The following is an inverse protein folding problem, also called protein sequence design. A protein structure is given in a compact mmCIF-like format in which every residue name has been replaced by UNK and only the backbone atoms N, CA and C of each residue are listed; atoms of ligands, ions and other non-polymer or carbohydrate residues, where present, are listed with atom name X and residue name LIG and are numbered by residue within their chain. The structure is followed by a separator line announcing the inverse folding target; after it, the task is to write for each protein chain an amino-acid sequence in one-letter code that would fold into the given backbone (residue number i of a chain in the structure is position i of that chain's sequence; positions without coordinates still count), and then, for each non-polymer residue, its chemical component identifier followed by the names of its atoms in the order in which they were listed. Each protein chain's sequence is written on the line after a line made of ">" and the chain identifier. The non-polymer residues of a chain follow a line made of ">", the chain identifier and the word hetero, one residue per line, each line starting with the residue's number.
data_IF_560812659019
#
_entry.id   IF_560812659019
#
_cell.length_a   1.000
_cell.length_b   1.000
_cell.length_c   1.000
_cell.angle_alpha   90.00
_cell.angle_beta   90.00
_cell.angle_gamma   90.00
#
_symmetry.space_group_name_H-M   'P 1'
#
loop_
_entity.id
_entity.type
_entity.pdbx_description
1 polymer ?
#
# COMPACT_ATOMS: atom_id res chain seq x y z
N UNK A 1 9.99 -59.96 56.96
CA UNK A 1 9.89 -59.16 55.33
C UNK A 1 9.05 -57.96 55.33
N UNK A 2 9.10 -57.02 54.59
CA UNK A 2 8.64 -56.01 54.44
C UNK A 2 8.43 -55.02 55.71
N UNK A 3 9.38 -53.37 55.79
CA UNK A 3 9.31 -52.39 55.17
C UNK A 3 7.72 -51.93 54.60
N UNK A 4 7.18 -51.03 54.58
CA UNK A 4 7.43 -49.64 54.44
C UNK A 4 6.70 -48.47 54.47
N UNK A 5 6.91 -47.30 55.43
CA UNK A 5 6.31 -45.54 55.54
C UNK A 5 5.29 -45.50 54.84
N UNK A 6 5.05 -44.53 55.05
CA UNK A 6 4.62 -43.84 53.97
C UNK A 6 3.12 -42.52 54.43
N UNK A 7 3.55 -41.71 55.04
CA UNK A 7 2.70 -40.66 55.46
C UNK A 7 1.69 -40.13 54.23
N UNK A 8 0.71 -39.25 54.45
CA UNK A 8 -0.27 -39.02 53.84
C UNK A 8 -0.48 -37.48 53.98
N UNK A 9 0.09 -35.93 53.58
CA UNK A 9 0.01 -34.55 53.64
C UNK A 9 -0.68 -34.73 53.11
N UNK A 10 -2.18 -33.85 53.24
CA UNK A 10 -3.37 -33.12 53.04
C UNK A 10 -2.62 -31.55 52.11
N UNK A 11 -2.91 -31.70 51.12
CA UNK A 11 -2.30 -30.69 50.45
C UNK A 11 -3.58 -30.44 48.73
N UNK A 12 -4.27 -30.33 49.27
CA UNK A 12 -5.70 -29.59 48.16
C UNK A 12 -5.63 -28.82 48.26
N UNK A 13 -4.34 -27.98 47.11
CA UNK A 13 -4.49 -26.56 46.09
C UNK A 13 -4.62 -26.59 44.86
N UNK A 14 -6.23 -26.13 45.04
CA UNK A 14 -7.33 -25.91 43.41
C UNK A 14 -6.05 -25.38 42.61
N UNK A 15 -5.67 -26.50 41.64
CA UNK A 15 -5.23 -25.43 40.53
C UNK A 15 -6.25 -24.48 40.12
N UNK A 16 -5.77 -23.06 39.79
CA UNK A 16 -6.56 -22.33 38.73
C UNK A 16 -6.46 -22.69 37.61
N UNK A 17 -7.37 -23.01 36.74
CA UNK A 17 -7.25 -22.94 35.39
C UNK A 17 -6.48 -22.57 34.84
N UNK A 18 -5.35 -22.16 33.94
CA UNK A 18 -5.09 -21.53 33.29
C UNK A 18 -6.04 -20.90 32.25
N UNK A 19 -6.17 -19.26 31.97
CA UNK A 19 -7.39 -18.98 31.15
C UNK A 19 -6.43 -19.36 29.63
N UNK A 20 -7.42 -21.00 28.62
CA UNK A 20 -7.15 -21.27 27.59
C UNK A 20 -7.90 -19.93 26.14
N UNK A 21 -7.02 -18.98 26.10
CA UNK A 21 -7.12 -18.80 24.96
C UNK A 21 -7.11 -19.53 23.49
N UNK A 22 -8.67 -20.13 23.12
CA UNK A 22 -8.24 -20.42 22.12
C UNK A 22 -8.44 -19.75 20.95
N UNK A 23 -7.27 -19.19 20.50
CA UNK A 23 -6.71 -18.89 18.83
C UNK A 23 -7.28 -19.79 18.21
N UNK A 24 -8.41 -19.81 17.27
CA UNK A 24 -9.12 -20.71 15.95
C UNK A 24 -8.69 -19.77 14.95
N UNK A 25 -7.10 -19.30 15.07
CA UNK A 25 -6.75 -18.99 13.38
C UNK A 25 -5.95 -19.80 12.57
N UNK A 26 -6.53 -20.75 12.01
CA UNK A 26 -5.87 -21.95 10.87
C UNK A 26 -4.59 -21.00 9.95
N UNK A 27 -4.13 -21.97 9.89
CA UNK A 27 -2.88 -21.63 9.02
C UNK A 27 -3.21 -20.63 7.79
N UNK A 28 -4.07 -20.69 7.11
CA UNK A 28 -5.02 -20.47 5.85
C UNK A 28 -5.50 -18.57 6.15
N UNK A 29 -6.19 -18.34 8.02
CA UNK A 29 -5.95 -16.95 7.90
C UNK A 29 -4.56 -16.18 7.63
N UNK A 30 -3.80 -16.93 8.79
CA UNK A 30 -1.81 -15.85 8.66
C UNK A 30 -1.79 -15.89 7.55
N UNK A 31 -1.92 -16.94 6.22
CA UNK A 31 -1.42 -16.01 5.22
C UNK A 31 -2.08 -14.88 4.54
N UNK A 32 -3.80 -15.41 4.56
CA UNK A 32 -4.16 -13.80 4.24
C UNK A 32 -3.85 -12.82 4.86
N UNK A 33 -4.04 -12.48 5.71
CA UNK A 33 -3.40 -11.15 6.67
C UNK A 33 -2.12 -11.31 6.22
N UNK A 34 -1.13 -11.70 6.12
CA UNK A 34 -0.05 -11.43 5.68
C UNK A 34 0.22 -10.89 4.49
N UNK A 35 -0.45 -11.90 3.24
CA UNK A 35 -0.27 -11.11 1.99
C UNK A 35 -1.11 -9.75 2.16
N UNK A 36 -2.67 -9.70 2.56
CA UNK A 36 -3.05 -7.97 2.77
C UNK A 36 -1.61 -7.16 3.11
N UNK A 37 -1.10 -7.60 4.12
CA UNK A 37 -0.17 -5.96 4.71
C UNK A 37 0.96 -5.81 3.97
N UNK A 38 1.20 -7.26 2.74
CA UNK A 38 2.43 -7.29 1.63
C UNK A 38 1.74 -6.33 0.24
N UNK A 39 0.45 -6.59 0.09
CA UNK A 39 -0.51 -6.22 -0.81
C UNK A 39 -0.35 -4.45 -1.00
N UNK A 40 -0.42 -4.54 1.07
CA UNK A 40 -0.81 -2.62 0.73
C UNK A 40 0.79 -1.94 0.74
N UNK A 41 1.91 -2.82 1.52
CA UNK A 41 3.23 -2.27 1.48
C UNK A 41 3.71 -2.30 -0.36
N UNK A 42 3.66 -2.98 -1.03
CA UNK A 42 3.62 -3.04 -2.47
C UNK A 42 2.87 -1.83 -3.15
N UNK A 43 1.83 -2.02 -2.72
CA UNK A 43 1.08 -0.80 -2.92
C UNK A 43 1.98 0.48 -3.15
N UNK A 44 2.21 0.90 -1.25
CA UNK A 44 3.08 1.81 -0.80
C UNK A 44 4.01 2.14 -1.66
N UNK A 45 5.05 1.77 -1.87
CA UNK A 45 6.04 1.38 -2.61
C UNK A 45 6.03 1.41 -3.89
N UNK A 46 4.67 1.35 -4.71
CA UNK A 46 4.57 1.82 -6.23
C UNK A 46 4.40 3.50 -6.27
N UNK A 47 3.50 3.86 -5.19
CA UNK A 47 3.15 5.30 -4.89
C UNK A 47 4.44 6.05 -4.85
N UNK A 48 5.46 5.57 -4.18
CA UNK A 48 6.26 6.36 -3.95
C UNK A 48 7.73 6.42 -5.57
N UNK A 49 7.58 5.45 -5.89
CA UNK A 49 8.17 5.33 -7.28
C UNK A 49 7.34 6.04 -8.19
N UNK A 50 5.86 6.14 -8.27
CA UNK A 50 5.35 6.77 -9.59
C UNK A 50 5.31 8.60 -9.09
N UNK A 51 5.83 9.23 -7.63
CA UNK A 51 5.94 10.05 -7.08
C UNK A 51 7.30 10.45 -7.54
N UNK A 52 8.59 10.45 -7.39
CA UNK A 52 9.87 9.98 -7.92
C UNK A 52 9.65 9.92 -9.07
N UNK A 53 9.21 9.21 -9.99
CA UNK A 53 8.92 9.59 -11.70
C UNK A 53 8.29 10.87 -11.76
N UNK A 54 7.17 11.22 -11.42
CA UNK A 54 6.52 12.86 -11.46
C UNK A 54 7.37 13.79 -11.46
N UNK A 55 8.35 13.91 -10.25
CA UNK A 55 9.31 14.92 -9.73
C UNK A 55 10.34 14.71 -10.81
N UNK A 56 10.74 13.35 -10.99
CA UNK A 56 11.64 13.39 -12.19
C UNK A 56 11.69 14.25 -13.51
N UNK A 57 10.50 14.58 -13.87
CA UNK A 57 9.46 15.06 -15.32
C UNK A 57 9.67 16.25 -14.69
N UNK A 58 9.23 16.67 -13.47
CA UNK A 58 9.51 17.86 -13.24
C UNK A 58 10.92 18.63 -13.60
N UNK A 59 12.12 17.78 -13.52
CA UNK A 59 13.32 18.56 -13.41
C UNK A 59 13.79 18.69 -15.04
N UNK A 60 12.61 18.10 -16.02
CA UNK A 60 13.21 18.45 -17.65
C UNK A 60 12.08 19.15 -18.11
N UNK A 61 11.19 19.66 -17.24
CA UNK A 61 10.34 20.34 -17.66
C UNK A 61 9.88 21.92 -17.12
N UNK A 62 10.58 22.72 -18.02
CA UNK A 62 11.12 24.35 -17.45
C UNK A 62 9.36 24.84 -17.37
N UNK A 63 8.49 24.55 -17.81
CA UNK A 63 7.31 25.30 -17.62
C UNK A 63 6.17 24.68 -18.51
N UNK A 64 4.60 24.96 -18.32
CA UNK A 64 3.56 25.08 -18.94
C UNK A 64 2.66 23.93 -18.41
N UNK A 65 1.66 23.51 -19.17
CA UNK A 65 0.53 22.69 -18.84
C UNK A 65 1.00 21.17 -18.57
N UNK A 66 2.06 20.51 -19.20
CA UNK A 66 2.63 19.36 -18.84
C UNK A 66 3.61 19.38 -17.46
N UNK A 67 4.50 20.50 -17.23
CA UNK A 67 4.92 20.66 -15.60
C UNK A 67 3.92 20.56 -14.67
N UNK A 68 2.52 21.85 -14.99
CA UNK A 68 1.50 21.58 -13.94
C UNK A 68 0.58 20.12 -13.73
N UNK A 69 0.71 19.14 -14.74
CA UNK A 69 -0.01 17.66 -14.20
C UNK A 69 1.19 17.22 -13.42
N UNK A 70 2.51 17.34 -13.91
CA UNK A 70 2.93 16.31 -13.10
C UNK A 70 3.47 16.38 -11.91
N UNK A 71 3.22 18.04 -11.32
CA UNK A 71 3.25 18.17 -10.07
C UNK A 71 2.24 17.78 -9.34
N UNK A 72 1.25 18.18 -9.86
CA UNK A 72 -0.36 17.67 -9.47
C UNK A 72 -0.25 16.33 -8.96
N UNK A 73 0.14 15.24 -10.40
CA UNK A 73 0.05 14.13 -9.65
C UNK A 73 1.15 13.49 -9.04
N UNK A 74 2.31 14.06 -9.05
CA UNK A 74 3.20 14.17 -7.90
C UNK A 74 2.15 14.15 -6.45
N UNK A 75 2.02 15.07 -6.47
CA UNK A 75 0.96 15.69 -5.37
C UNK A 75 0.23 14.68 -4.87
N UNK A 76 -0.83 14.00 -5.86
CA UNK A 76 -1.85 12.75 -5.86
C UNK A 76 -1.18 12.04 -4.80
N UNK A 77 -0.48 11.34 -5.37
CA UNK A 77 0.41 10.23 -4.94
C UNK A 77 0.97 9.91 -3.64
N UNK A 78 1.40 11.51 -2.75
CA UNK A 78 1.48 11.31 -1.60
C UNK A 78 0.22 11.24 -0.36
N UNK A 79 -0.95 11.68 -1.37
CA UNK A 79 -2.26 11.15 -0.81
C UNK A 79 -2.61 9.65 -1.08
N UNK A 80 -2.11 9.41 -1.95
CA UNK A 80 -2.76 7.49 -2.06
C UNK A 80 -2.04 6.95 -1.16
N UNK A 81 -0.41 7.07 -0.86
CA UNK A 81 0.30 6.56 0.25
C UNK A 81 -0.12 6.65 1.36
N UNK A 82 -0.22 8.31 1.80
CA UNK A 82 -1.13 8.28 2.90
C UNK A 82 -2.57 7.38 3.37
N UNK A 83 -3.15 7.28 2.69
CA UNK A 83 -4.76 6.35 2.56
C UNK A 83 -4.25 5.25 2.68
N UNK A 84 -3.14 4.39 2.47
CA UNK A 84 -2.76 2.95 2.25
C UNK A 84 -2.09 3.27 3.32
N UNK A 85 -1.24 3.71 4.18
CA UNK A 85 -0.56 4.31 5.50
C UNK A 85 -1.62 3.97 6.75
N UNK A 86 -2.67 4.64 6.28
CA UNK A 86 -3.99 4.89 7.03
C UNK A 86 -4.85 3.21 7.34
N UNK A 87 -4.51 2.68 6.04
CA UNK A 87 -5.44 1.23 6.00
C UNK A 87 -4.31 0.27 6.39
N UNK A 88 -3.24 0.06 6.68
CA UNK A 88 -1.91 -0.68 6.98
C UNK A 88 -2.30 -0.44 8.62
N UNK A 89 -1.89 0.62 9.29
CA UNK A 89 -2.17 0.99 10.61
C UNK A 89 -3.77 0.68 11.68
N UNK A 90 -4.99 0.72 10.56
CA UNK A 90 -6.14 -0.06 10.81
C UNK A 90 -6.16 -1.59 10.65
N UNK A 91 -5.47 -2.06 9.71
CA UNK A 91 -5.35 -3.40 9.81
C UNK A 91 -5.09 -4.00 11.19
N UNK A 92 -3.17 -3.48 10.99
CA UNK A 92 -2.85 -3.74 12.65
C UNK A 92 -2.89 -3.52 13.84
N UNK A 93 -3.92 -2.69 13.70
CA UNK A 93 -4.82 -2.28 15.04
C UNK A 93 -5.87 -3.42 15.51
N UNK A 94 -6.62 -3.95 14.38
CA UNK A 94 -7.63 -5.00 13.95
C UNK A 94 -6.98 -6.24 14.25
N UNK A 95 -5.66 -6.46 14.02
CA UNK A 95 -4.88 -8.31 14.20
C UNK A 95 -4.15 -7.82 15.65
N UNK A 96 -3.56 -6.89 16.10
CA UNK A 96 -3.10 -6.68 17.20
C UNK A 96 -3.98 -6.43 18.85
N UNK A 97 -5.25 -6.62 18.20
CA UNK A 97 -6.02 -5.97 19.33
C UNK A 97 -5.57 -4.75 20.11
N UNK A 98 -4.74 -4.18 19.33
CA UNK A 98 -4.31 -2.88 20.36
C UNK A 98 -5.23 -1.80 20.43
N UNK A 99 -4.92 -1.05 21.72
CA UNK A 99 -5.99 0.20 21.18
C UNK A 99 -5.55 1.20 20.57
N UNK A 100 -6.51 2.66 20.27
CA UNK A 100 -5.94 3.65 19.96
C UNK A 100 -5.11 4.58 19.95
N UNK A 101 -3.99 4.39 19.45
CA UNK A 101 -2.63 5.62 20.02
C UNK A 101 -1.35 4.35 20.45
N UNK A 102 -1.66 2.79 20.38
CA UNK A 102 -0.38 1.69 20.95
C UNK A 102 0.16 1.41 19.63
N UNK A 103 0.48 1.84 18.54
CA UNK A 103 0.65 1.08 17.42
C UNK A 103 2.17 1.13 17.65
N UNK A 104 3.21 0.38 17.44
CA UNK A 104 3.98 0.30 17.51
C UNK A 104 4.75 0.95 16.27
N UNK A 105 5.69 1.84 15.62
CA UNK A 105 5.87 2.99 14.98
C UNK A 105 6.82 1.65 14.29
N UNK A 106 6.09 1.39 12.64
CA UNK A 106 6.53 0.66 11.95
C UNK A 106 7.95 1.56 11.12
N UNK A 107 9.24 1.24 11.50
CA UNK A 107 9.69 1.48 10.29
C UNK A 107 10.09 1.06 8.70
N UNK A 108 9.41 1.86 7.63
CA UNK A 108 9.51 1.57 6.46
C UNK A 108 11.57 1.82 6.26
N UNK A 109 12.16 0.69 5.84
CA UNK A 109 13.43 1.39 5.09
C UNK A 109 12.81 2.30 4.10
N UNK A 110 14.12 3.68 4.24
CA UNK A 110 14.23 5.00 3.94
C UNK A 110 14.51 4.92 2.02
N UNK A 111 13.87 5.69 1.20
CA UNK A 111 14.27 5.46 -0.22
C UNK A 111 15.77 5.44 -0.77
N UNK A 112 16.04 5.71 -0.50
CA UNK A 112 17.96 5.79 -0.75
C UNK A 112 18.45 4.70 -0.81
N UNK A 113 17.97 3.69 -1.55
CA UNK A 113 18.71 2.56 -2.56
C UNK A 113 18.17 2.86 -4.09
N UNK A 114 17.62 3.29 -4.13
CA UNK A 114 16.78 3.08 -5.55
C UNK A 114 16.67 4.20 -6.55
N UNK A 115 18.11 4.98 -6.71
CA UNK A 115 18.34 5.94 -7.70
C UNK A 115 19.43 5.49 -8.65
N UNK A 116 19.56 5.05 -9.44
CA UNK A 116 20.37 5.57 -10.71
C UNK A 116 19.85 5.11 -12.11
N UNK A 117 19.36 6.10 -13.05
CA UNK A 117 19.00 5.24 -14.26
C UNK A 117 18.55 6.73 -15.14
N UNK A 118 19.44 7.66 -15.53
CA UNK A 118 19.24 8.86 -16.58
C UNK A 118 19.36 7.70 -18.12
N UNK A 119 17.84 7.39 -18.66
CA UNK A 119 17.72 6.52 -19.52
C UNK A 119 17.58 8.06 -20.50
N UNK A 120 17.95 8.39 -21.81
CA UNK A 120 17.75 8.61 -22.83
C UNK A 120 16.77 10.35 -22.65
N UNK A 121 17.66 10.90 -23.07
CA UNK A 121 16.37 12.38 -23.18
C UNK A 121 14.90 12.03 -23.68
N UNK A 122 14.40 11.44 -23.59
CA UNK A 122 12.56 11.10 -24.15
C UNK A 122 12.01 12.61 -24.48
N UNK A 123 11.15 12.99 -24.91
CA UNK A 123 10.23 14.07 -25.37
C UNK A 123 8.98 14.39 -24.51
N UNK A 124 8.38 15.16 -24.34
CA UNK A 124 7.46 15.13 -23.35
C UNK A 124 6.52 14.20 -23.89
N UNK A 125 5.96 13.43 -24.70
CA UNK A 125 5.02 13.05 -25.47
C UNK A 125 5.38 11.47 -24.83
N UNK A 126 6.57 11.15 -25.33
CA UNK A 126 6.70 9.61 -24.64
C UNK A 126 6.74 9.47 -23.27
N UNK A 127 7.23 11.07 -22.50
CA UNK A 127 7.48 10.85 -20.90
C UNK A 127 5.75 10.56 -20.41
N UNK A 128 4.83 11.27 -21.25
CA UNK A 128 3.66 11.31 -21.25
C UNK A 128 3.16 9.76 -21.28
N UNK A 129 2.84 8.92 -22.51
CA UNK A 129 3.10 7.53 -22.60
C UNK A 129 3.29 6.97 -21.28
N UNK A 130 4.50 6.64 -20.89
CA UNK A 130 5.04 5.92 -20.10
C UNK A 130 4.48 6.37 -18.73
N UNK A 131 3.85 7.73 -18.18
CA UNK A 131 2.91 7.64 -17.10
C UNK A 131 1.86 7.12 -16.95
N UNK A 132 0.89 7.14 -18.65
CA UNK A 132 0.00 6.45 -19.03
C UNK A 132 -0.32 5.38 -18.82
N UNK A 133 0.66 4.47 -19.03
CA UNK A 133 0.72 2.80 -18.74
C UNK A 133 1.26 2.57 -17.29
N UNK A 134 1.60 4.01 -16.60
CA UNK A 134 1.94 3.69 -15.41
C UNK A 134 0.11 3.55 -14.42
N UNK A 135 -0.40 4.41 -14.89
CA UNK A 135 -1.33 5.10 -14.33
C UNK A 135 -2.67 3.89 -15.03
N UNK A 136 -2.26 3.14 -16.00
CA UNK A 136 -3.17 1.87 -16.27
C UNK A 136 -3.07 0.87 -15.31
N UNK A 137 -1.82 0.40 -15.70
CA UNK A 137 -1.54 -0.38 -14.49
C UNK A 137 -1.79 -0.56 -12.64
N UNK A 138 -1.72 1.12 -12.24
CA UNK A 138 -2.32 1.08 -10.96
C UNK A 138 -3.93 0.67 -10.61
N UNK A 139 -4.55 1.26 -11.79
CA UNK A 139 -5.78 1.44 -11.71
C UNK A 139 -6.19 -0.54 -11.88
N UNK A 140 -5.66 -1.09 -12.83
CA UNK A 140 -5.84 -2.16 -12.95
C UNK A 140 -5.83 -3.00 -11.51
N UNK A 141 -4.35 -2.42 -11.01
CA UNK A 141 -4.09 -3.64 -9.60
C UNK A 141 -5.17 -2.97 -8.41
N UNK A 142 -5.44 -1.90 -8.37
CA UNK A 142 -6.05 -1.49 -7.59
C UNK A 142 -7.79 -2.03 -8.15
N UNK A 143 -8.45 -2.04 -8.61
CA UNK A 143 -9.82 -2.44 -9.28
C UNK A 143 -9.65 -4.04 -9.13
N UNK A 144 -8.24 -4.90 -9.36
CA UNK A 144 -8.81 -6.16 -9.31
C UNK A 144 -8.32 -6.07 -7.23
N UNK A 145 -7.83 -5.44 -6.35
CA UNK A 145 -7.81 -5.69 -4.90
C UNK A 145 -9.38 -5.59 -4.01
N UNK A 146 -9.62 -4.43 -5.04
CA UNK A 146 -10.99 -3.83 -4.58
C UNK A 146 -12.01 -5.17 -4.78
N UNK A 147 -11.94 -5.44 -6.19
CA UNK A 147 -13.33 -6.33 -6.65
C UNK A 147 -12.66 -8.09 -5.12
N UNK A 148 -11.62 -8.33 -5.15
CA UNK A 148 -11.29 -9.30 -4.08
C UNK A 148 -10.78 -9.39 -2.80
N UNK A 149 -11.07 -8.00 -2.35
CA UNK A 149 -10.98 -7.86 -0.95
C UNK A 149 -12.33 -8.44 -0.58
N UNK A 150 -12.23 -9.36 0.72
CA UNK A 150 -13.66 -9.72 1.78
C UNK A 150 -14.01 -8.44 3.13
N UNK A 151 -12.93 -7.99 3.11
CA UNK A 151 -13.02 -6.76 4.01
C UNK A 151 -13.44 -5.40 3.19
N UNK A 152 -15.01 -5.21 4.12
CA UNK A 152 -15.55 -3.65 3.90
C UNK A 152 -14.57 -2.39 3.35
N UNK A 153 -13.43 -2.51 4.36
CA UNK A 153 -12.82 -1.64 4.86
C UNK A 153 -11.89 -1.06 3.43
N UNK A 154 -11.18 -2.43 3.01
CA UNK A 154 -10.10 -2.61 2.28
C UNK A 154 -10.38 -2.70 0.72
N UNK A 155 -12.23 -3.08 0.45
CA UNK A 155 -12.55 -3.03 -0.60
C UNK A 155 -12.51 -1.34 -0.67
N UNK A 156 -13.17 -0.68 0.32
CA UNK A 156 -14.04 0.97 -0.23
C UNK A 156 -12.59 1.58 -0.94
N UNK A 157 -11.25 1.23 0.67
CA UNK A 157 -10.26 2.22 -0.22
C UNK A 157 -9.59 1.76 -1.90
N UNK A 158 -9.55 0.32 -1.92
CA UNK A 158 -9.02 -0.20 -3.78
C UNK A 158 -10.28 0.65 -4.86
N UNK A 159 -10.80 0.55 -4.48
CA UNK A 159 -12.60 1.27 -5.12
C UNK A 159 -12.43 2.70 -5.64
N UNK A 160 -11.98 3.23 -4.05
CA UNK A 160 -11.36 4.62 -4.32
C UNK A 160 -10.37 4.89 -4.98
N UNK A 161 -9.29 4.48 -4.70
CA UNK A 161 -8.17 4.39 -5.10
C UNK A 161 -7.90 4.19 -7.16
N UNK A 162 -8.93 2.89 -7.38
CA UNK A 162 -8.86 2.63 -8.92
C UNK A 162 -9.42 3.66 -9.34
N UNK A 163 -10.77 4.88 -9.07
CA UNK A 163 -11.08 5.89 -9.55
C UNK A 163 -10.34 6.77 -9.80
N UNK A 164 -9.33 7.60 -8.27
CA UNK A 164 -8.20 8.34 -8.69
C UNK A 164 -7.67 7.83 -10.09
N UNK A 165 -6.90 7.06 -10.41
CA UNK A 165 -6.05 6.24 -11.15
C UNK A 165 -6.97 6.68 -12.39
N UNK A 166 -8.48 6.28 -12.43
CA UNK A 166 -9.01 6.85 -14.08
C UNK A 166 -9.33 8.11 -14.23
N UNK A 167 -8.74 8.76 -13.19
CA UNK A 167 -8.91 10.50 -13.48
C UNK A 167 -8.06 10.78 -14.03
N UNK A 168 -6.40 10.25 -13.49
CA UNK A 168 -5.42 10.60 -13.66
C UNK A 168 -5.15 9.69 -15.23
N UNK A 169 -5.53 8.82 -15.75
CA UNK A 169 -5.55 8.09 -17.03
C UNK A 169 -6.47 9.14 -18.02
N UNK A 170 -7.57 10.09 -17.75
CA UNK A 170 -8.00 10.68 -17.91
C UNK A 170 -7.61 12.03 -18.67
N UNK A 171 -6.61 12.43 -17.68
CA UNK A 171 -6.04 14.26 -17.91
C UNK A 171 -4.77 13.66 -18.62
N UNK A 172 -4.15 12.79 -18.80
CA UNK A 172 -2.84 12.19 -19.17
C UNK A 172 -2.99 12.42 -21.38
N UNK A 173 -4.41 10.84 -21.36
CA UNK A 173 -4.99 11.16 -22.19
C UNK A 173 -5.47 12.58 -23.11
N UNK A 174 -5.94 13.64 -22.59
CA UNK A 174 -6.13 14.56 -22.71
C UNK A 174 -5.29 15.47 -22.92
N UNK A 175 -4.14 15.33 -22.26
CA UNK A 175 -2.76 16.41 -22.86
C UNK A 175 -2.27 15.80 -24.18
N UNK A 176 -1.76 14.28 -24.10
CA UNK A 176 -1.14 13.67 -25.28
C UNK A 176 -2.20 14.02 -26.48
N UNK A 177 -3.54 14.29 -26.41
CA UNK A 177 -3.96 14.59 -27.45
C UNK A 177 -3.75 15.51 -28.07
N UNK A 178 -3.79 16.97 -26.69
CA UNK A 178 -3.97 17.98 -27.25
C UNK A 178 -1.86 18.67 -27.70
N UNK A 179 -1.26 18.05 -27.28
CA UNK A 179 0.12 18.16 -27.61
C UNK A 179 0.10 17.60 -29.07
N UNK A 180 -0.42 16.24 -29.62
CA UNK A 180 -0.86 15.68 -30.99
C UNK A 180 -1.15 17.02 -31.70
N UNK A 181 -2.16 17.54 -31.54
CA UNK A 181 -2.71 18.81 -32.13
C UNK A 181 -1.85 19.84 -32.55
N UNK A 182 -0.98 20.34 -31.29
CA UNK A 182 -0.41 21.53 -31.64
C UNK A 182 0.62 21.03 -32.58
N UNK A 183 1.01 19.98 -32.64
CA UNK A 183 2.04 19.95 -33.51
C UNK A 183 1.68 19.30 -35.35
N UNK A 184 0.45 19.59 -35.80
CA UNK A 184 0.11 19.05 -36.84
C UNK A 184 -0.33 20.81 -37.67
N UNK A 185 -0.35 21.57 -36.55
CA UNK A 185 -0.64 23.15 -37.34
C UNK A 185 0.87 23.88 -37.64
#
# INVERSE_FOLDING_TARGET
>A
MGRSSGGKADGSRKRLAEPTVSWEWGEEGMIKEFLIEVLIKIAMSSEDETRAFYLKCLEREPDGRVRELFRRLADEEVRHKGRLEALLATRLREVLEVEEGKLPRVIVPSEEEMATGSGPAMGALEVLKRALDHEVSSHNFYALLGKRSALPVLRKTFVFLASEEEGHIRRIRQMIDEMKKGSTM
#
